data_IF_159049778998
#
_entry.id   IF_159049778998
#
_cell.length_a   1.000
_cell.length_b   1.000
_cell.length_c   1.000
_cell.angle_alpha   90.00
_cell.angle_beta   90.00
_cell.angle_gamma   90.00
#
_symmetry.space_group_name_H-M   'P 1'
#
loop_
_entity.id
_entity.type
_entity.pdbx_description
1 polymer ?
#
# COMPACT_ATOMS: atom_id res chain seq x y z
N UNK A 1 13.10 25.93 12.47
CA UNK A 1 14.47 27.01 11.11
C UNK A 1 13.67 26.55 9.70
N UNK A 2 13.28 25.22 9.25
CA UNK A 2 12.56 25.36 7.68
C UNK A 2 10.88 25.82 8.16
N UNK A 3 10.20 25.91 8.79
CA UNK A 3 9.33 26.59 9.68
C UNK A 3 8.89 28.63 9.58
N UNK A 4 10.16 28.84 9.44
CA UNK A 4 10.19 30.25 9.07
C UNK A 4 10.51 31.08 8.27
N UNK A 5 11.39 29.74 7.49
CA UNK A 5 12.24 29.98 5.77
C UNK A 5 10.42 30.08 4.76
N UNK A 6 9.72 29.07 5.28
CA UNK A 6 8.66 29.29 4.40
C UNK A 6 7.86 30.52 4.67
N UNK A 7 7.54 31.61 5.92
CA UNK A 7 6.62 32.34 6.59
C UNK A 7 6.91 33.33 5.70
N UNK A 8 8.48 34.00 5.62
CA UNK A 8 8.71 35.05 4.89
C UNK A 8 8.92 34.74 3.34
N UNK A 9 8.44 33.29 2.72
CA UNK A 9 8.14 33.70 1.45
C UNK A 9 7.00 33.76 0.77
N UNK A 10 6.05 33.51 2.07
CA UNK A 10 4.09 33.52 1.78
C UNK A 10 3.84 35.10 2.34
N UNK A 11 4.67 35.78 3.06
CA UNK A 11 4.04 37.29 3.48
C UNK A 11 4.80 38.07 2.33
N UNK A 12 5.67 37.72 1.20
CA UNK A 12 6.51 38.38 0.41
C UNK A 12 5.00 37.56 -0.64
N UNK A 13 4.28 36.53 -0.98
CA UNK A 13 3.88 36.78 -2.19
C UNK A 13 2.94 37.04 -1.78
N UNK A 14 2.29 36.87 -0.90
CA UNK A 14 0.64 38.15 -0.34
C UNK A 14 0.73 39.19 -1.04
N UNK A 15 2.16 40.01 -0.68
CA UNK A 15 2.64 41.29 -1.13
C UNK A 15 2.80 41.45 -2.06
N UNK A 16 3.34 40.35 -2.82
CA UNK A 16 3.49 40.61 -4.24
C UNK A 16 1.81 40.35 -4.88
N UNK A 17 0.91 39.66 -4.39
CA UNK A 17 -0.40 39.05 -4.84
C UNK A 17 -1.31 40.28 -4.42
N UNK A 18 -1.53 40.93 -3.51
CA UNK A 18 -2.14 42.21 -3.08
C UNK A 18 -1.62 43.28 -4.02
N UNK A 19 0.44 43.25 -3.59
CA UNK A 19 1.01 44.74 -4.39
C UNK A 19 0.65 44.59 -6.14
N UNK A 20 0.73 43.48 -6.50
CA UNK A 20 0.81 43.46 -8.00
C UNK A 20 -0.81 43.53 -8.72
N UNK A 21 -1.65 42.77 -7.99
CA UNK A 21 -3.31 42.72 -8.47
C UNK A 21 -4.09 43.63 -8.11
N UNK A 22 -3.88 45.11 -7.83
CA UNK A 22 -4.82 46.39 -8.69
C UNK A 22 -4.15 46.23 -10.16
N UNK A 23 -5.14 45.40 -10.61
CA UNK A 23 -5.32 45.70 -12.04
C UNK A 23 -5.51 46.52 -13.05
N UNK A 24 -4.58 46.81 -13.80
CA UNK A 24 -4.42 47.47 -14.77
C UNK A 24 -5.65 47.59 -15.31
N UNK A 25 -6.73 48.61 -15.40
CA UNK A 25 -7.87 48.58 -16.62
C UNK A 25 -7.38 48.99 -17.64
N UNK A 26 -7.55 47.89 -18.79
CA UNK A 26 -7.36 47.73 -20.02
C UNK A 26 -8.52 48.31 -20.75
N UNK A 27 -8.48 49.83 -21.30
CA UNK A 27 -8.72 50.57 -22.10
C UNK A 27 -7.74 51.37 -22.91
N UNK A 28 -7.71 50.65 -24.26
CA UNK A 28 -6.99 50.66 -25.43
C UNK A 28 -6.91 52.25 -25.74
N UNK A 29 -5.57 53.01 -25.67
CA UNK A 29 -5.55 53.79 -27.03
C UNK A 29 -4.24 54.88 -26.41
N UNK A 30 -3.33 54.46 -27.07
CA UNK A 30 -1.88 55.23 -26.90
C UNK A 30 -0.72 55.07 -26.76
N UNK A 31 0.29 53.89 -27.54
CA UNK A 31 1.60 53.12 -26.75
C UNK A 31 2.73 53.72 -26.59
N UNK A 32 2.99 55.32 -26.57
CA UNK A 32 4.05 56.17 -26.20
C UNK A 32 3.47 56.52 -24.89
N UNK A 33 2.17 56.94 -24.39
CA UNK A 33 1.70 57.47 -23.06
C UNK A 33 1.82 56.47 -21.92
N UNK A 34 1.44 55.04 -22.40
CA UNK A 34 1.12 53.74 -21.54
C UNK A 34 2.75 53.49 -21.04
N UNK A 35 3.37 53.33 -21.57
CA UNK A 35 4.60 53.28 -21.01
C UNK A 35 5.20 54.08 -19.55
N UNK A 36 4.90 55.49 -19.77
CA UNK A 36 5.09 56.46 -18.82
C UNK A 36 3.82 56.38 -17.94
N UNK A 37 2.72 56.24 -18.14
CA UNK A 37 1.42 56.02 -16.89
C UNK A 37 2.06 54.47 -16.16
N UNK A 38 2.35 53.85 -16.67
CA UNK A 38 2.50 52.33 -16.09
C UNK A 38 3.67 52.41 -15.29
N UNK A 39 4.65 53.34 -15.56
CA UNK A 39 5.86 53.47 -14.85
C UNK A 39 5.65 54.19 -13.65
N UNK A 40 4.21 55.34 -13.94
CA UNK A 40 4.27 56.40 -12.63
C UNK A 40 3.21 55.69 -11.30
N UNK A 41 2.33 54.44 -12.66
CA UNK A 41 1.26 53.45 -11.92
C UNK A 41 1.79 52.87 -10.87
N UNK A 42 2.66 51.82 -11.28
CA UNK A 42 3.56 50.94 -10.40
C UNK A 42 4.22 51.40 -9.20
N UNK A 43 4.67 53.24 -9.33
CA UNK A 43 5.53 53.73 -8.31
C UNK A 43 4.71 54.11 -7.55
N UNK A 44 3.79 54.51 -7.50
CA UNK A 44 2.58 54.68 -6.80
C UNK A 44 1.71 53.89 -5.90
N UNK A 45 1.98 52.59 -5.93
CA UNK A 45 1.16 51.20 -5.84
C UNK A 45 2.47 50.98 -4.95
N UNK A 46 3.86 50.58 -5.48
CA UNK A 46 4.55 50.58 -4.18
C UNK A 46 4.71 51.76 -2.90
N UNK A 47 4.51 53.40 -3.44
CA UNK A 47 5.02 54.02 -2.26
C UNK A 47 3.57 53.62 -1.58
N UNK A 48 2.28 53.58 -2.34
CA UNK A 48 0.90 53.38 -1.17
C UNK A 48 1.29 52.06 0.06
N UNK A 49 1.94 50.85 -0.54
CA UNK A 49 2.18 49.59 -0.19
C UNK A 49 2.87 49.68 1.47
N UNK A 50 4.08 50.63 0.80
CA UNK A 50 5.38 50.67 1.98
C UNK A 50 4.33 51.30 3.38
N UNK A 51 3.96 52.47 2.87
CA UNK A 51 2.86 53.56 3.77
C UNK A 51 2.02 52.52 4.79
N UNK A 52 1.18 52.22 3.38
CA UNK A 52 0.41 51.15 4.22
C UNK A 52 1.03 50.14 5.58
N UNK A 53 2.20 49.34 5.32
CA UNK A 53 2.43 48.47 5.07
C UNK A 53 3.40 49.23 6.76
N UNK A 54 3.74 50.29 6.77
CA UNK A 54 4.26 51.18 8.02
C UNK A 54 3.40 51.38 9.07
N UNK A 55 2.02 51.90 8.62
CA UNK A 55 0.98 52.49 9.66
C UNK A 55 0.02 51.14 10.28
N UNK A 56 -0.23 50.39 9.41
CA UNK A 56 -0.89 48.76 9.85
C UNK A 56 0.04 48.57 11.10
N UNK A 57 1.71 48.00 10.69
CA UNK A 57 2.25 47.39 11.84
C UNK A 57 2.81 48.20 13.21
N UNK A 58 2.53 49.64 12.83
CA UNK A 58 2.57 50.81 14.18
C UNK A 58 0.95 50.66 14.83
N UNK A 59 -0.31 50.50 14.49
CA UNK A 59 -1.59 50.56 14.81
C UNK A 59 -1.92 49.08 15.14
N UNK A 60 -1.17 48.45 14.84
CA UNK A 60 -1.88 46.64 14.73
C UNK A 60 -1.78 46.24 16.50
N UNK A 61 -0.59 46.74 16.66
CA UNK A 61 -0.46 46.83 18.18
C UNK A 61 -1.55 47.25 19.46
N UNK A 62 -2.63 47.98 18.89
CA UNK A 62 -3.47 49.02 19.76
C UNK A 62 -4.74 48.15 19.50
N UNK A 63 -4.47 46.86 20.21
CA UNK A 63 -5.97 45.78 20.22
C UNK A 63 -7.32 46.31 20.41
N UNK A 64 -7.22 47.65 20.97
CA UNK A 64 -8.50 48.13 22.09
C UNK A 64 -9.71 49.13 20.92
N UNK A 65 -9.34 49.49 19.97
CA UNK A 65 -10.21 50.07 18.99
C UNK A 65 -10.83 48.80 17.82
N UNK A 66 -12.23 49.01 17.39
CA UNK A 66 -13.01 48.12 16.99
C UNK A 66 -12.41 48.14 15.51
N UNK A 67 -12.70 47.34 14.21
CA UNK A 67 -12.06 46.37 13.39
C UNK A 67 -12.50 47.75 12.16
N UNK A 68 -13.54 48.01 12.82
CA UNK A 68 -13.95 49.05 11.28
C UNK A 68 -13.44 50.52 11.66
N UNK A 69 -13.02 50.92 12.68
CA UNK A 69 -12.46 52.18 13.25
C UNK A 69 -10.88 52.03 12.94
N UNK A 70 -10.41 50.95 13.45
CA UNK A 70 -8.98 50.72 12.35
C UNK A 70 -9.07 50.92 11.28
N UNK A 71 -9.73 50.16 10.67
CA UNK A 71 -9.52 50.14 9.07
C UNK A 71 -10.08 52.03 8.43
N UNK A 72 -10.91 52.67 9.08
CA UNK A 72 -10.89 53.95 8.84
C UNK A 72 -9.64 55.20 8.81
N UNK A 73 -9.62 54.70 10.44
CA UNK A 73 -8.13 54.95 10.49
C UNK A 73 -7.06 55.15 9.89
N UNK A 74 -6.54 53.34 9.76
CA UNK A 74 -5.05 53.64 8.68
C UNK A 74 -5.52 54.24 7.59
N UNK A 75 -6.58 54.17 7.01
CA UNK A 75 -6.72 54.56 5.54
C UNK A 75 -6.88 55.95 5.44
N UNK A 76 -7.55 57.04 6.73
CA UNK A 76 -7.31 58.14 6.44
C UNK A 76 -5.99 58.53 6.51
N UNK A 77 -5.33 57.97 7.40
CA UNK A 77 -3.77 58.06 7.70
C UNK A 77 -2.65 58.12 6.36
N UNK A 78 -3.51 57.15 5.58
CA UNK A 78 -2.47 56.74 4.56
C UNK A 78 -3.20 58.02 3.19
N UNK A 79 -3.80 58.23 3.22
CA UNK A 79 -4.44 59.54 2.38
C UNK A 79 -4.09 60.86 2.88
N UNK A 80 -3.89 61.19 4.55
CA UNK A 80 -2.69 62.43 4.73
C UNK A 80 -1.62 62.39 4.68
N UNK A 81 -0.75 60.93 4.14
CA UNK A 81 0.33 61.12 4.34
C UNK A 81 1.43 61.97 3.16
N UNK A 82 2.00 62.92 3.60
CA UNK A 82 2.74 63.71 2.10
C UNK A 82 3.45 63.15 1.24
N UNK A 83 3.63 61.75 1.58
CA UNK A 83 4.72 61.39 0.58
C UNK A 83 3.47 60.33 -0.41
N UNK A 84 2.59 60.24 -0.05
CA UNK A 84 1.78 59.37 -0.90
C UNK A 84 0.34 60.80 -1.67
N UNK A 85 0.29 61.72 -1.45
CA UNK A 85 -0.61 62.74 -1.69
C UNK A 85 -0.13 63.43 -3.44
N UNK A 86 -0.85 63.25 -3.61
CA UNK A 86 -0.62 63.84 -5.37
C UNK A 86 -0.46 65.55 -5.36
N UNK A 87 -0.47 65.78 -4.46
CA UNK A 87 -0.10 67.73 -4.28
C UNK A 87 1.45 67.65 -3.82
N UNK A 88 1.99 66.65 -3.30
CA UNK A 88 3.44 66.75 -2.93
C UNK A 88 4.28 66.35 -4.27
N UNK A 89 3.40 65.65 -5.20
CA UNK A 89 4.51 64.91 -6.84
C UNK A 89 5.38 65.50 -7.04
N UNK A 90 5.33 67.27 -7.15
CA UNK A 90 5.82 68.12 -8.41
C UNK A 90 7.60 68.39 -7.58
N UNK A 91 7.61 68.23 -6.22
CA UNK A 91 9.11 69.01 -5.75
C UNK A 91 9.84 68.35 -5.25
N UNK A 92 9.84 67.12 -5.91
CA UNK A 92 10.98 66.36 -5.16
C UNK A 92 11.34 64.98 -5.66
N UNK A 93 11.78 64.53 -6.74
CA UNK A 93 11.71 63.22 -7.28
C UNK A 93 13.28 62.43 -7.15
N UNK A 94 14.21 63.36 -6.60
CA UNK A 94 15.15 62.65 -6.54
C UNK A 94 16.19 61.86 -5.26
N UNK A 95 15.04 62.47 -4.23
CA UNK A 95 15.11 61.51 -2.85
C UNK A 95 14.13 60.96 -2.52
N UNK A 96 12.81 60.51 -3.39
CA UNK A 96 11.87 59.59 -2.72
C UNK A 96 12.68 58.24 -2.60
N UNK A 97 13.10 57.57 -3.45
CA UNK A 97 13.45 56.17 -3.36
C UNK A 97 14.46 55.97 -2.15
N UNK A 98 15.37 56.74 -1.70
CA UNK A 98 16.34 56.77 -0.77
C UNK A 98 15.56 56.78 0.66
N UNK A 99 14.57 57.78 0.64
CA UNK A 99 13.15 57.65 2.05
C UNK A 99 12.51 56.75 2.21
N UNK A 100 12.21 56.11 0.86
CA UNK A 100 11.46 55.09 0.92
C UNK A 100 11.86 53.53 1.26
N UNK A 101 13.38 53.18 1.03
CA UNK A 101 14.08 52.57 1.06
C UNK A 101 14.64 52.70 3.09
N UNK A 102 14.68 53.57 3.21
CA UNK A 102 15.23 53.96 5.02
C UNK A 102 13.66 53.42 5.60
N UNK A 103 12.63 53.93 4.74
CA UNK A 103 11.50 53.62 5.80
C UNK A 103 11.39 52.10 5.59
N UNK A 104 11.24 51.42 4.61
CA UNK A 104 11.21 49.80 4.61
C UNK A 104 12.33 49.38 5.45
N UNK A 105 13.80 49.75 5.44
CA UNK A 105 14.74 49.62 6.44
C UNK A 105 13.98 49.58 7.88
N UNK A 106 13.53 50.88 8.14
CA UNK A 106 12.98 50.52 9.51
C UNK A 106 11.69 50.21 9.48
N UNK A 107 11.04 49.51 9.04
CA UNK A 107 9.63 48.75 9.32
C UNK A 107 10.97 47.30 9.24
N UNK A 108 11.65 46.53 8.46
CA UNK A 108 12.28 45.52 8.91
C UNK A 108 12.91 45.43 10.12
N UNK A 109 13.80 46.39 10.95
CA UNK A 109 14.54 46.34 11.66
C UNK A 109 13.92 46.96 13.04
N UNK A 110 12.95 47.41 12.97
CA UNK A 110 12.07 47.89 14.24
C UNK A 110 10.52 47.27 13.91
N UNK A 111 10.00 47.62 13.39
CA UNK A 111 8.33 47.22 13.18
C UNK A 111 8.20 45.48 13.43
N UNK A 112 9.18 44.76 12.77
CA UNK A 112 8.40 43.15 12.24
C UNK A 112 9.09 42.65 13.44
N UNK A 113 10.46 42.82 14.20
CA UNK A 113 10.36 42.37 15.50
C UNK A 113 9.34 42.46 16.61
N UNK A 114 9.24 43.59 16.81
CA UNK A 114 8.76 44.17 17.80
C UNK A 114 6.95 43.43 17.88
N UNK A 115 6.58 43.62 16.30
CA UNK A 115 5.51 42.67 16.15
C UNK A 115 5.67 41.33 16.52
N UNK A 116 6.54 40.65 16.18
CA UNK A 116 7.04 39.23 16.72
C UNK A 116 6.95 38.72 17.83
N UNK A 117 7.82 39.88 18.72
CA UNK A 117 7.19 39.84 20.30
C UNK A 117 6.16 39.47 21.02
N UNK A 118 5.79 41.02 20.67
CA UNK A 118 4.35 41.45 21.08
C UNK A 118 3.47 39.98 20.50
N UNK A 119 3.12 39.83 19.67
CA UNK A 119 2.34 38.20 18.90
C UNK A 119 2.54 37.27 19.44
N UNK A 120 4.11 37.03 20.07
CA UNK A 120 4.34 35.46 21.20
C UNK A 120 3.93 35.93 22.54
N UNK A 121 4.01 37.07 23.17
CA UNK A 121 3.54 37.04 24.01
C UNK A 121 1.94 37.00 24.36
N UNK A 122 1.47 37.39 23.49
CA UNK A 122 -0.14 37.20 23.43
C UNK A 122 -0.59 35.69 23.07
N UNK A 123 0.84 35.11 21.98
CA UNK A 123 0.48 33.68 22.08
C UNK A 123 0.38 32.94 23.38
N UNK A 124 1.56 33.12 24.13
CA UNK A 124 1.88 32.78 25.32
C UNK A 124 0.43 32.68 26.13
N UNK A 125 -0.71 33.95 26.40
CA UNK A 125 -1.57 34.35 27.16
C UNK A 125 -2.58 33.52 26.84
N UNK A 126 -2.94 33.52 26.23
CA UNK A 126 -4.08 32.86 25.03
C UNK A 126 -3.92 31.27 24.70
N UNK A 127 -2.61 31.08 24.37
CA UNK A 127 -2.42 29.86 22.94
C UNK A 127 -2.99 28.61 23.90
N UNK A 128 -2.43 27.43 23.66
CA UNK A 128 -2.69 26.10 23.77
C UNK A 128 -2.44 26.33 24.92
N UNK A 129 -2.96 25.42 26.04
CA UNK A 129 -2.03 24.90 27.30
C UNK A 129 -1.26 23.94 27.24
N UNK A 130 -0.33 23.49 28.26
CA UNK A 130 0.91 22.91 27.68
C UNK A 130 0.60 21.87 27.86
N UNK A 131 0.80 20.55 27.68
CA UNK A 131 0.73 19.30 27.73
C UNK A 131 0.82 18.84 29.07
N UNK A 132 1.29 19.08 29.97
CA UNK A 132 0.89 19.01 31.53
C UNK A 132 -0.28 19.16 31.62
N UNK A 133 -0.53 20.49 31.16
CA UNK A 133 -2.05 20.45 31.85
C UNK A 133 -2.73 20.00 31.12
N UNK A 134 -2.67 19.43 29.85
CA UNK A 134 -3.50 18.27 29.49
C UNK A 134 -3.40 17.09 29.81
N UNK A 135 -2.70 16.57 30.31
CA UNK A 135 -2.44 15.29 30.91
C UNK A 135 -2.70 14.84 32.09
N UNK A 136 -2.51 16.18 32.90
CA UNK A 136 -2.42 15.79 34.40
C UNK A 136 -3.76 14.68 34.83
N UNK A 137 -4.95 14.78 34.30
CA UNK A 137 -5.74 13.73 34.86
C UNK A 137 -6.19 12.36 34.34
N UNK A 138 -5.60 12.15 33.00
CA UNK A 138 -5.01 10.94 32.99
C UNK A 138 -3.79 10.40 33.61
N UNK A 139 -2.52 11.22 33.84
CA UNK A 139 -1.38 10.98 34.93
C UNK A 139 -1.47 10.69 35.87
N UNK A 140 -2.57 11.82 36.74
CA UNK A 140 -3.09 11.09 38.19
C UNK A 140 -3.70 10.07 38.32
N UNK A 141 -5.03 9.93 37.42
CA UNK A 141 -5.19 8.33 37.28
C UNK A 141 -4.65 7.52 37.08
N UNK A 142 -3.49 7.41 36.56
CA UNK A 142 -2.35 6.10 36.32
C UNK A 142 -1.59 6.32 37.70
N UNK A 143 -1.35 7.45 37.82
CA UNK A 143 -0.42 7.12 39.26
C UNK A 143 -1.10 6.74 40.49
N UNK A 144 -2.53 7.39 40.92
CA UNK A 144 -3.25 6.68 41.96
C UNK A 144 -3.56 4.75 41.50
N UNK A 145 -3.97 4.74 39.93
CA UNK A 145 -4.22 3.14 39.71
C UNK A 145 -2.68 2.60 39.45
N UNK A 146 -1.61 3.20 39.72
CA UNK A 146 -0.80 2.47 39.56
C UNK A 146 -0.43 1.66 40.51
N UNK A 147 -0.39 1.97 41.76
CA UNK A 147 -0.59 0.83 43.15
C UNK A 147 -1.37 -0.59 42.89
N UNK A 148 -2.75 0.08 42.74
CA UNK A 148 -3.44 -1.05 42.21
C UNK A 148 -2.70 -1.99 41.26
N UNK A 149 -2.74 -1.59 39.83
CA UNK A 149 -2.00 -2.39 38.90
C UNK A 149 -0.59 -3.14 38.82
N UNK A 150 0.34 -2.54 39.81
CA UNK A 150 1.42 -2.79 40.38
C UNK A 150 1.09 -4.34 41.14
N UNK A 151 -0.16 -3.99 42.39
CA UNK A 151 -0.45 -4.83 43.19
C UNK A 151 -1.12 -5.89 42.72
N UNK A 152 -1.88 -5.93 41.71
CA UNK A 152 -2.52 -7.28 40.94
C UNK A 152 -1.45 -7.77 39.92
N UNK A 153 -0.19 -7.06 39.28
CA UNK A 153 0.92 -7.63 38.64
C UNK A 153 1.80 -8.48 39.19
N UNK A 154 1.91 -8.26 41.29
CA UNK A 154 3.01 -8.46 41.81
C UNK A 154 2.60 -9.89 42.32
N UNK A 155 0.77 -9.73 42.38
CA UNK A 155 0.08 -10.60 43.04
C UNK A 155 0.06 -12.30 42.35
N UNK A 156 -0.40 -11.76 41.06
CA UNK A 156 -0.62 -12.34 39.45
C UNK A 156 0.69 -12.77 38.58
N UNK A 157 1.91 -12.77 39.63
CA UNK A 157 3.05 -12.52 38.39
C UNK A 157 2.93 -14.24 38.51
N UNK A 158 2.69 -15.12 38.98
CA UNK A 158 2.65 -16.59 38.82
C UNK A 158 2.00 -17.13 37.69
N UNK A 159 0.77 -16.56 37.93
CA UNK A 159 0.06 -16.61 36.95
C UNK A 159 -0.04 -16.03 35.42
N UNK A 160 0.79 -14.82 35.36
CA UNK A 160 1.32 -14.43 34.27
C UNK A 160 2.16 -15.39 33.65
N UNK A 161 3.48 -15.62 34.40
CA UNK A 161 4.55 -16.49 34.09
C UNK A 161 3.86 -17.47 33.44
N UNK A 162 2.98 -18.52 34.07
CA UNK A 162 2.13 -19.58 33.68
C UNK A 162 1.37 -19.35 32.04
N UNK A 163 1.03 -18.50 32.19
CA UNK A 163 0.12 -18.22 30.92
C UNK A 163 1.05 -17.78 30.03
N UNK A 164 2.46 -16.96 30.05
CA UNK A 164 3.53 -16.93 28.96
C UNK A 164 3.99 -18.36 28.50
N UNK A 165 4.34 -19.38 29.54
CA UNK A 165 4.85 -20.77 29.31
C UNK A 165 3.70 -21.06 28.47
N UNK A 166 2.66 -21.69 28.96
CA UNK A 166 1.34 -22.34 28.58
C UNK A 166 1.53 -21.44 26.77
N UNK A 167 0.83 -20.32 26.55
CA UNK A 167 1.14 -19.71 25.32
C UNK A 167 2.27 -19.96 24.68
N UNK A 168 3.28 -20.70 25.28
CA UNK A 168 5.17 -20.69 24.57
C UNK A 168 5.11 -21.89 24.51
N UNK A 169 4.23 -22.86 25.22
CA UNK A 169 3.82 -24.30 25.04
C UNK A 169 3.16 -24.38 23.67
N UNK A 170 1.66 -24.05 23.27
CA UNK A 170 0.98 -24.03 22.46
C UNK A 170 1.43 -23.41 21.63
N UNK A 171 2.22 -22.55 21.39
CA UNK A 171 2.60 -21.89 20.11
C UNK A 171 3.73 -23.57 19.41
N UNK A 172 4.65 -23.90 20.00
CA UNK A 172 5.71 -24.93 20.06
C UNK A 172 4.88 -25.87 19.42
N UNK A 173 3.63 -26.27 20.60
CA UNK A 173 2.96 -27.50 20.15
C UNK A 173 1.88 -27.20 18.93
N UNK A 174 1.86 -26.13 18.74
CA UNK A 174 0.86 -26.00 16.96
C UNK A 174 2.11 -26.06 15.75
N UNK A 175 3.31 -25.06 15.97
CA UNK A 175 4.44 -25.48 15.24
C UNK A 175 4.71 -26.87 14.61
N UNK A 176 5.07 -27.42 15.91
CA UNK A 176 5.76 -28.84 15.33
C UNK A 176 4.64 -29.95 14.93
N UNK A 177 3.65 -29.73 15.58
CA UNK A 177 1.70 -30.94 15.29
C UNK A 177 1.57 -30.66 13.81
N UNK A 178 1.13 -29.64 13.60
CA UNK A 178 0.48 -28.85 12.60
C UNK A 178 1.62 -28.25 11.45
N UNK A 179 2.58 -27.68 11.45
CA UNK A 179 3.18 -27.50 10.49
C UNK A 179 4.43 -28.57 9.85
N UNK A 180 5.47 -28.48 11.23
CA UNK A 180 6.44 -29.37 10.81
C UNK A 180 5.74 -30.79 10.53
N UNK A 181 5.59 -31.68 11.37
CA UNK A 181 5.31 -32.86 11.07
C UNK A 181 4.44 -33.41 9.86
N UNK A 182 3.21 -32.52 9.52
CA UNK A 182 2.56 -32.51 8.26
C UNK A 182 3.35 -32.07 7.26
N UNK A 183 4.38 -31.21 6.77
CA UNK A 183 5.19 -30.65 6.15
C UNK A 183 6.66 -32.11 5.74
N UNK A 184 6.71 -32.57 6.83
CA UNK A 184 7.90 -33.38 6.68
C UNK A 184 7.02 -34.84 6.11
N UNK A 185 5.82 -35.17 6.60
CA UNK A 185 4.79 -36.39 6.04
C UNK A 185 5.37 -36.53 4.38
N UNK A 186 4.61 -34.92 4.07
CA UNK A 186 4.77 -34.49 2.56
C UNK A 186 5.59 -34.64 1.78
N UNK A 187 6.78 -33.68 2.48
CA UNK A 187 8.02 -33.88 1.65
C UNK A 187 8.66 -35.17 1.64
N UNK A 188 8.16 -36.22 3.09
CA UNK A 188 8.50 -37.81 2.74
C UNK A 188 7.99 -38.76 2.04
N UNK A 189 6.82 -38.41 1.66
CA UNK A 189 5.88 -39.21 0.03
C UNK A 189 6.13 -38.27 -1.12
N UNK A 190 6.66 -37.27 -1.39
CA UNK A 190 7.02 -36.74 -2.32
C UNK A 190 8.51 -36.90 -2.47
N UNK A 191 9.49 -36.81 -1.89
CA UNK A 191 10.84 -37.38 -2.22
C UNK A 191 11.00 -39.02 -2.20
N UNK A 192 10.07 -39.67 -1.31
CA UNK A 192 10.74 -40.96 -1.69
C UNK A 192 9.63 -41.14 -3.34
N UNK A 193 10.49 -40.94 -4.09
CA UNK A 193 10.44 -41.06 -5.54
C UNK A 193 9.47 -42.77 -5.65
N UNK A 194 8.50 -41.71 -6.37
CA UNK A 194 7.01 -42.88 -6.98
C UNK A 194 7.88 -43.65 -8.22
N UNK A 195 8.86 -43.33 -9.02
CA UNK A 195 9.82 -44.02 -9.63
C UNK A 195 10.38 -45.27 -9.10
N UNK A 196 11.60 -44.76 -8.10
CA UNK A 196 13.05 -45.42 -7.97
C UNK A 196 12.53 -46.34 -7.10
N UNK A 197 12.12 -46.52 -6.35
CA UNK A 197 11.63 -47.99 -5.17
C UNK A 197 11.04 -49.01 -6.24
N UNK A 198 10.01 -48.82 -6.40
CA UNK A 198 9.11 -50.02 -7.15
C UNK A 198 9.33 -50.34 -8.31
N UNK A 199 10.04 -49.24 -9.32
CA UNK A 199 10.34 -49.43 -10.47
C UNK A 199 12.02 -50.05 -10.77
N UNK A 200 12.85 -49.87 -9.53
CA UNK A 200 14.13 -50.23 -9.44
C UNK A 200 13.74 -52.24 -9.13
N UNK A 201 12.99 -52.37 -7.60
CA UNK A 201 13.30 -53.61 -7.37
C UNK A 201 11.97 -54.39 -8.33
N UNK A 202 11.19 -53.66 -8.51
CA UNK A 202 10.38 -54.70 -9.89
C UNK A 202 11.09 -54.62 -11.43
N UNK A 203 11.91 -53.49 -12.04
CA UNK A 203 12.65 -53.62 -12.72
C UNK A 203 13.96 -55.07 -12.97
N UNK A 204 14.63 -55.02 -11.60
CA UNK A 204 15.57 -56.08 -11.69
C UNK A 204 14.91 -57.49 -11.45
N UNK A 205 13.98 -57.83 -10.83
CA UNK A 205 13.22 -59.26 -10.33
C UNK A 205 12.22 -59.34 -11.95
N UNK A 206 11.90 -58.28 -12.51
CA UNK A 206 11.27 -58.64 -13.49
C UNK A 206 12.41 -58.90 -15.08
N UNK A 207 13.10 -58.61 -15.14
CA UNK A 207 14.54 -58.74 -15.60
C UNK A 207 15.28 -59.60 -15.64
N UNK A 208 15.52 -59.94 -14.49
CA UNK A 208 15.81 -61.54 -14.05
C UNK A 208 14.87 -62.81 -15.08
N UNK A 209 13.67 -62.28 -14.36
CA UNK A 209 12.27 -63.69 -14.29
C UNK A 209 11.58 -63.15 -16.18
N UNK A 210 12.00 -62.01 -16.84
CA UNK A 210 11.62 -61.62 -18.11
C UNK A 210 12.85 -62.60 -19.39
N UNK A 211 14.41 -62.23 -19.09
CA UNK A 211 15.72 -63.35 -19.35
C UNK A 211 15.17 -65.16 -19.13
N UNK A 212 14.77 -65.18 -17.65
CA UNK A 212 14.50 -66.91 -17.51
C UNK A 212 13.21 -67.08 -18.40
N UNK A 213 12.30 -66.42 -18.46
CA UNK A 213 11.12 -66.83 -19.67
C UNK A 213 11.48 -66.83 -20.88
N UNK A 214 12.31 -65.92 -21.50
CA UNK A 214 13.16 -65.71 -22.72
C UNK A 214 14.04 -66.82 -23.01
N UNK A 215 14.90 -67.59 -22.34
CA UNK A 215 15.53 -68.64 -22.26
C UNK A 215 14.80 -70.03 -22.21
N UNK A 216 13.32 -70.10 -21.33
CA UNK A 216 12.73 -71.27 -21.45
C UNK A 216 11.99 -71.59 -22.87
N UNK A 217 11.01 -70.50 -23.15
CA UNK A 217 10.94 -70.00 -24.47
C UNK A 217 11.88 -70.24 -25.92
N UNK A 218 12.57 -70.13 -25.90
CA UNK A 218 13.72 -70.14 -26.65
C UNK A 218 13.79 -71.70 -26.79
N UNK A 219 14.25 -72.11 -25.87
CA UNK A 219 14.38 -73.72 -25.72
C UNK A 219 13.28 -74.28 -25.80
N UNK A 220 11.92 -74.42 -25.36
CA UNK A 220 11.02 -74.86 -25.89
C UNK A 220 10.64 -74.65 -27.34
N UNK A 221 10.76 -73.56 -27.91
CA UNK A 221 10.95 -73.80 -29.90
C UNK A 221 11.80 -74.69 -30.47
N UNK A 222 12.82 -74.89 -30.06
CA UNK A 222 14.22 -75.06 -30.40
C UNK A 222 13.72 -76.98 -29.97
N UNK A 223 12.89 -77.27 -29.13
CA UNK A 223 12.75 -78.81 -28.74
C UNK A 223 11.59 -79.17 -29.71
N UNK A 224 10.25 -77.83 -29.83
CA UNK A 224 9.39 -78.38 -30.53
C UNK A 224 9.09 -77.56 -31.92
N UNK A 225 9.82 -78.35 -32.79
CA UNK A 225 10.14 -77.31 -34.09
C UNK A 225 8.65 -77.57 -35.32
N UNK A 226 7.94 -78.78 -34.69
CA UNK A 226 6.47 -78.65 -35.23
C UNK A 226 5.56 -77.63 -34.89
N UNK A 227 5.34 -77.11 -33.70
CA UNK A 227 4.55 -75.92 -33.04
C UNK A 227 4.35 -74.79 -33.24
N UNK A 228 6.09 -74.34 -33.63
CA UNK A 228 6.40 -72.68 -33.77
C UNK A 228 6.22 -72.05 -35.22
N UNK A 229 5.54 -73.04 -35.75
CA UNK A 229 5.25 -72.59 -37.14
C UNK A 229 6.01 -72.07 -38.26
N UNK A 230 7.33 -72.77 -38.02
CA UNK A 230 8.27 -72.46 -38.77
C UNK A 230 9.01 -73.58 -39.31
N UNK A 231 8.19 -74.47 -40.11
CA UNK A 231 8.67 -75.57 -41.15
C UNK A 231 9.40 -76.72 -40.61
N UNK A 232 9.28 -78.01 -41.25
CA UNK A 232 9.50 -79.35 -40.40
C UNK A 232 11.23 -78.95 -40.41
N UNK A 233 11.96 -78.59 -40.00
CA UNK A 233 13.46 -78.63 -40.06
C UNK A 233 13.86 -78.10 -38.57
N UNK A 234 15.01 -78.46 -38.16
CA UNK A 234 16.13 -77.90 -37.30
C UNK A 234 16.17 -76.13 -37.41
N UNK A 235 15.75 -75.43 -36.39
CA UNK A 235 15.74 -74.35 -36.39
C UNK A 235 17.06 -73.63 -37.05
N UNK A 236 17.64 -72.59 -37.95
CA UNK A 236 18.72 -72.10 -38.50
C UNK A 236 18.73 -70.81 -36.99
N UNK A 237 20.16 -69.70 -37.23
CA UNK A 237 20.24 -69.35 -35.93
C UNK A 237 19.60 -67.88 -35.86
N UNK A 238 19.50 -67.59 -37.43
CA UNK A 238 18.30 -66.46 -37.91
C UNK A 238 16.97 -66.36 -37.45
N UNK A 239 16.28 -67.83 -36.92
CA UNK A 239 14.99 -67.76 -36.67
C UNK A 239 14.67 -67.92 -35.02
N UNK A 240 16.59 -68.82 -34.39
CA UNK A 240 15.53 -68.33 -33.14
C UNK A 240 16.02 -66.66 -32.72
N UNK A 241 17.02 -66.01 -33.31
CA UNK A 241 16.92 -64.63 -33.32
C UNK A 241 15.35 -63.89 -33.14
N UNK A 242 14.73 -64.10 -33.84
CA UNK A 242 13.17 -63.68 -34.49
C UNK A 242 12.53 -63.91 -33.24
N UNK A 243 12.48 -65.20 -32.62
CA UNK A 243 11.70 -65.85 -31.97
C UNK A 243 11.95 -64.87 -30.77
N UNK A 244 13.09 -64.81 -30.06
CA UNK A 244 13.68 -63.82 -29.01
C UNK A 244 13.04 -62.73 -29.51
N UNK A 245 13.32 -62.12 -30.15
CA UNK A 245 12.81 -60.75 -30.40
C UNK A 245 10.86 -60.76 -30.53
N UNK A 246 10.41 -61.35 -30.75
CA UNK A 246 8.87 -61.85 -30.56
C UNK A 246 8.70 -62.10 -29.08
N UNK A 247 9.30 -62.76 -28.48
CA UNK A 247 9.37 -62.55 -27.09
C UNK A 247 9.56 -61.63 -26.30
N UNK A 248 10.32 -60.71 -26.75
CA UNK A 248 10.67 -59.46 -26.29
C UNK A 248 9.30 -58.66 -26.53
N UNK A 249 8.81 -58.82 -27.09
CA UNK A 249 7.15 -58.03 -27.60
C UNK A 249 5.98 -58.74 -26.83
N UNK A 250 6.52 -59.84 -26.25
CA UNK A 250 5.65 -60.46 -25.55
C UNK A 250 4.48 -61.44 -25.98
N UNK A 251 4.94 -62.12 -27.16
CA UNK A 251 4.07 -62.96 -28.25
C UNK A 251 4.11 -64.34 -27.42
N UNK A 252 3.39 -65.20 -26.98
CA UNK A 252 3.88 -66.37 -26.57
C UNK A 252 2.83 -67.10 -27.21
N UNK A 253 2.12 -67.00 -28.10
CA UNK A 253 1.60 -67.64 -29.33
C UNK A 253 2.02 -69.23 -30.01
N UNK A 254 3.00 -69.27 -29.97
CA UNK A 254 3.46 -70.49 -30.06
C UNK A 254 3.95 -71.51 -29.04
N UNK A 255 4.20 -71.23 -27.69
CA UNK A 255 3.72 -71.70 -26.43
C UNK A 255 2.23 -72.40 -26.11
N UNK A 256 1.36 -71.28 -26.09
CA UNK A 256 0.09 -71.31 -25.86
C UNK A 256 -0.50 -72.31 -26.87
N UNK A 257 -0.29 -72.13 -28.42
CA UNK A 257 -1.02 -73.34 -29.00
C UNK A 257 -0.33 -74.76 -28.78
N UNK A 258 0.78 -74.59 -28.06
CA UNK A 258 1.23 -76.42 -27.68
C UNK A 258 0.51 -76.55 -25.84
N UNK A 259 0.36 -75.53 -25.54
CA UNK A 259 -0.60 -75.88 -23.99
C UNK A 259 -2.01 -76.31 -24.61
N UNK A 260 -2.50 -75.77 -25.47
CA UNK A 260 -3.88 -75.83 -25.55
C UNK A 260 -3.90 -77.72 -25.95
N UNK A 261 -3.07 -77.93 -27.36
CA UNK A 261 -2.67 -79.10 -27.67
C UNK A 261 -2.72 -80.43 -26.85
N UNK A 262 -1.66 -80.33 -25.77
CA UNK A 262 -1.80 -81.18 -24.80
C UNK A 262 -2.57 -81.02 -23.39
N UNK A 263 -3.09 -79.90 -23.39
CA UNK A 263 -4.42 -80.06 -22.50
C UNK A 263 -5.77 -81.28 -23.28
N UNK A 264 -6.04 -81.17 -24.30
CA UNK A 264 -6.61 -82.32 -24.80
C UNK A 264 -6.14 -83.65 -25.05
N UNK A 265 -5.18 -83.67 -24.05
CA UNK A 265 -4.94 -85.22 -24.29
C UNK A 265 -3.63 -85.23 -22.77
N UNK A 266 -4.38 -84.83 -21.55
CA UNK A 266 -3.53 -84.80 -20.39
C UNK A 266 -2.54 -86.00 -20.19
N UNK A 267 -2.71 -87.15 -20.32
CA UNK A 267 -2.05 -88.20 -19.95
C UNK A 267 -0.95 -88.37 -20.54
N UNK A 268 -0.96 -87.83 -21.79
CA UNK A 268 0.33 -88.05 -23.00
C UNK A 268 1.01 -86.81 -23.43
N UNK A 269 0.19 -86.16 -22.66
CA UNK A 269 1.46 -84.45 -23.03
C UNK A 269 2.01 -84.41 -21.25
N UNK A 270 1.72 -84.98 -20.33
CA UNK A 270 2.34 -85.40 -19.09
C UNK A 270 3.16 -85.74 -19.13
N UNK A 271 3.47 -87.19 -20.07
CA UNK A 271 4.57 -88.42 -20.23
C UNK A 271 5.68 -88.08 -20.79
N UNK A 272 4.92 -86.81 -21.94
CA UNK A 272 5.82 -86.51 -23.19
C UNK A 272 7.09 -84.89 -22.59
N UNK A 273 6.72 -84.56 -21.41
CA UNK A 273 7.06 -83.47 -20.64
C UNK A 273 6.61 -82.22 -21.07
N UNK A 274 5.82 -81.55 -21.84
CA UNK A 274 5.64 -80.60 -22.62
C UNK A 274 4.37 -79.71 -21.51
N UNK A 275 3.06 -80.66 -21.05
CA UNK A 275 2.55 -79.98 -20.45
C UNK A 275 3.08 -79.40 -18.85
N UNK A 276 3.86 -79.70 -18.85
CA UNK A 276 4.57 -79.45 -17.31
C UNK A 276 5.14 -78.04 -17.40
N UNK A 277 5.75 -78.29 -18.46
CA UNK A 277 6.83 -76.57 -18.51
C UNK A 277 5.71 -75.99 -18.89
N UNK A 278 4.50 -75.39 -19.92
CA UNK A 278 3.74 -74.73 -20.07
C UNK A 278 2.20 -74.59 -18.66
N UNK A 279 2.28 -75.27 -18.00
CA UNK A 279 1.99 -75.06 -16.55
C UNK A 279 2.61 -74.30 -15.65
N UNK A 280 4.36 -74.73 -15.27
CA UNK A 280 5.23 -73.53 -14.88
C UNK A 280 5.42 -72.62 -15.30
N UNK A 281 5.28 -72.34 -17.06
CA UNK A 281 5.39 -70.75 -17.90
C UNK A 281 4.51 -70.09 -17.29
N UNK A 282 3.17 -70.73 -17.22
CA UNK A 282 2.03 -69.79 -16.58
C UNK A 282 1.67 -69.52 -15.53
N UNK A 283 2.64 -70.66 -14.28
CA UNK A 283 2.45 -70.04 -13.08
C UNK A 283 3.86 -68.64 -12.61
N UNK A 284 4.86 -68.62 -13.42
CA UNK A 284 5.66 -67.53 -13.10
C UNK A 284 4.98 -66.39 -14.25
N UNK A 285 4.42 -66.68 -15.25
CA UNK A 285 3.67 -65.67 -16.23
C UNK A 285 2.66 -64.66 -14.74
N UNK A 286 1.65 -65.84 -13.87
CA UNK A 286 1.31 -65.32 -12.61
C UNK A 286 1.42 -64.55 -11.53
N UNK A 287 2.50 -65.09 -11.16
CA UNK A 287 3.49 -64.51 -10.50
C UNK A 287 3.75 -63.47 -10.64
N UNK A 288 4.94 -62.43 -11.78
CA UNK A 288 4.65 -61.88 -12.75
C UNK A 288 3.74 -60.30 -12.48
N UNK A 289 2.62 -61.12 -13.40
CA UNK A 289 1.20 -60.00 -12.87
C UNK A 289 0.68 -59.74 -11.25
N UNK A 290 0.39 -60.53 -10.39
CA UNK A 290 0.29 -60.16 -9.41
C UNK A 290 1.32 -58.95 -8.71
N UNK A 291 2.51 -59.29 -9.03
CA UNK A 291 4.05 -58.78 -8.52
C UNK A 291 3.59 -57.42 -8.93
N UNK A 292 3.19 -56.76 -10.22
CA UNK A 292 2.88 -56.08 -10.83
C UNK A 292 1.50 -55.18 -10.48
N UNK A 293 0.56 -56.02 -10.08
CA UNK A 293 -0.40 -55.44 -9.40
C UNK A 293 -0.36 -55.00 -8.00
N UNK A 294 0.31 -55.81 -6.80
CA UNK A 294 0.69 -55.23 -5.98
C UNK A 294 1.52 -54.26 -5.88
N UNK A 295 2.67 -53.78 -6.69
CA UNK A 295 3.40 -52.73 -6.94
C UNK A 295 2.12 -51.55 -7.62
N UNK A 296 1.43 -51.68 -8.41
CA UNK A 296 -0.15 -50.83 -8.25
C UNK A 296 -1.00 -50.37 -7.07
N UNK A 297 -1.28 -51.13 -5.96
CA UNK A 297 -1.60 -51.11 -5.24
C UNK A 297 -1.18 -50.36 -3.80
N UNK A 298 0.39 -50.35 -3.75
CA UNK A 298 1.23 -49.94 -3.00
C UNK A 298 1.18 -48.14 -3.38
N UNK A 299 1.32 -47.90 -5.02
CA UNK A 299 1.16 -46.86 -5.40
C UNK A 299 -0.01 -45.63 -5.10
N UNK A 300 -1.14 -46.57 -4.86
CA UNK A 300 -2.48 -45.92 -4.53
C UNK A 300 -2.87 -45.74 -2.98
N UNK A 301 -2.01 -46.39 -2.24
CA UNK A 301 -2.08 -46.59 -0.76
C UNK A 301 -1.19 -45.12 -0.66
N UNK A 302 0.05 -45.01 -1.11
CA UNK A 302 0.79 -43.99 -0.87
C UNK A 302 0.63 -42.61 -1.98
N UNK A 303 -0.80 -42.12 -2.85
CA UNK A 303 -1.83 -41.36 -3.46
C UNK A 303 -2.32 -41.30 -2.75
N UNK A 304 -2.84 -41.95 -1.12
CA UNK A 304 -4.10 -41.36 0.09
C UNK A 304 -3.20 -40.87 0.91
N UNK A 305 -2.13 -41.14 1.01
CA UNK A 305 -0.87 -40.93 2.55
C UNK A 305 -1.08 -39.34 2.08
N UNK A 306 -0.58 -39.30 0.77
CA UNK A 306 -0.51 -37.72 0.42
C UNK A 306 -2.03 -36.44 0.71
N UNK A 307 -3.04 -37.12 0.14
CA UNK A 307 -4.21 -36.78 0.37
C UNK A 307 -4.22 -36.07 1.84
N UNK A 308 -3.73 -37.23 2.65
CA UNK A 308 -4.40 -37.20 4.05
C UNK A 308 -3.53 -36.52 4.58
N UNK A 309 -2.10 -36.43 3.93
CA UNK A 309 -1.04 -34.82 4.65
C UNK A 309 -1.16 -33.95 4.58
N UNK A 310 -1.78 -33.66 3.21
CA UNK A 310 -3.05 -32.30 2.97
C UNK A 310 -3.97 -31.96 3.94
N UNK A 311 -4.78 -32.88 3.92
CA UNK A 311 -5.78 -32.82 5.30
C UNK A 311 -5.17 -32.38 6.63
N UNK A 312 -4.22 -32.86 6.67
CA UNK A 312 -3.38 -32.55 8.25
C UNK A 312 -2.79 -31.37 8.05
N UNK A 313 -2.52 -30.82 6.86
CA UNK A 313 -1.94 -29.14 7.15
C UNK A 313 -3.23 -28.36 7.14
N UNK A 314 -4.08 -28.68 6.18
CA UNK A 314 -5.51 -27.21 6.35
C UNK A 314 -5.51 -26.89 7.64
N UNK A 315 -5.69 -27.30 8.80
CA UNK A 315 -6.10 -26.42 9.64
C UNK A 315 -5.26 -25.51 10.06
N UNK A 316 -4.03 -25.94 10.10
CA UNK A 316 -2.04 -25.18 10.03
C UNK A 316 -2.59 -24.02 9.36
N UNK A 317 -2.83 -24.52 8.04
CA UNK A 317 -2.54 -22.87 7.21
C UNK A 317 -4.15 -22.23 7.55
N UNK A 318 -5.19 -22.53 8.37
CA UNK A 318 -6.15 -21.73 8.30
C UNK A 318 -5.73 -20.91 9.11
N UNK A 319 -5.18 -21.55 10.53
CA UNK A 319 -5.06 -20.56 12.24
C UNK A 319 -4.14 -19.70 11.62
N UNK A 320 -2.84 -19.81 10.83
CA UNK A 320 -1.74 -18.89 10.50
C UNK A 320 -2.27 -17.96 10.02
N UNK A 321 -3.59 -18.32 8.52
CA UNK A 321 -3.60 -17.01 7.47
C UNK A 321 -4.48 -16.27 8.63
N UNK A 322 -6.03 -16.69 9.80
CA UNK A 322 -6.84 -15.87 10.63
C UNK A 322 -6.03 -15.32 11.55
N UNK A 323 -4.59 -15.92 12.08
CA UNK A 323 -3.96 -14.85 13.12
C UNK A 323 -3.36 -13.83 12.05
N UNK A 324 -2.56 -13.86 10.54
CA UNK A 324 -1.91 -13.20 10.29
C UNK A 324 -2.82 -12.05 10.02
N UNK A 325 -4.00 -12.15 9.47
CA UNK A 325 -5.28 -11.62 9.25
C UNK A 325 -5.68 -10.19 10.27
N UNK A 326 -6.25 -11.36 11.65
CA UNK A 326 -6.23 -10.06 12.94
C UNK A 326 -4.96 -9.03 12.99
N UNK A 327 -3.89 -9.86 13.07
CA UNK A 327 -2.56 -8.96 14.07
C UNK A 327 -2.48 -7.78 12.70
N UNK A 328 -2.88 -8.02 11.44
CA UNK A 328 -2.72 -6.94 10.33
C UNK A 328 -4.11 -5.97 10.78
N UNK A 329 -5.16 -6.34 10.83
CA UNK A 329 -6.50 -6.10 11.51
C UNK A 329 -6.34 -4.95 12.23
N UNK A 330 -5.58 -5.47 13.32
CA UNK A 330 -5.25 -4.65 14.95
C UNK A 330 -4.01 -3.42 14.39
N UNK A 331 -3.73 -3.78 13.89
CA UNK A 331 -2.45 -2.66 13.64
C UNK A 331 -2.77 -1.90 12.38
N UNK A 332 -3.27 -2.64 11.33
CA UNK A 332 -4.05 -1.38 10.34
C UNK A 332 -4.81 -0.61 10.73
N UNK A 333 -5.60 -0.72 11.31
CA UNK A 333 -7.50 0.12 11.83
C UNK A 333 -6.63 1.53 12.07
N UNK A 334 -5.22 1.75 12.59
CA UNK A 334 -4.76 2.70 13.29
C UNK A 334 -4.43 3.80 11.89
N UNK A 335 -4.48 3.20 10.79
CA UNK A 335 -3.54 3.80 9.66
C UNK A 335 -4.86 4.86 9.17
N UNK A 336 -5.92 3.83 8.82
CA UNK A 336 -7.36 4.40 8.61
C UNK A 336 -7.98 5.92 9.50
N UNK A 337 -8.16 5.49 10.87
CA UNK A 337 -8.93 6.20 11.85
C UNK A 337 -7.67 7.74 11.76
N UNK A 338 -6.26 7.51 11.85
CA UNK A 338 -5.55 9.09 11.51
C UNK A 338 -5.37 9.82 10.12
N UNK A 339 -6.07 9.62 9.45
CA UNK A 339 -6.22 9.44 7.86
C UNK A 339 -7.50 10.33 8.08
N UNK A 340 -8.61 9.64 8.33
CA UNK A 340 -10.35 10.22 8.77
C UNK A 340 -10.32 11.44 9.85
N UNK A 341 -9.46 11.25 10.83
CA UNK A 341 -8.77 12.35 11.67
C UNK A 341 -8.31 13.52 11.38
N UNK A 342 -7.31 13.61 9.98
CA UNK A 342 -7.04 14.57 8.89
C UNK A 342 -8.01 14.97 8.11
N UNK A 343 -8.51 14.14 7.64
CA UNK A 343 -9.38 14.66 6.47
C UNK A 343 -10.69 15.53 7.25
N UNK A 344 -10.85 15.20 8.33
CA UNK A 344 -12.67 15.71 8.80
C UNK A 344 -11.94 17.11 9.67
N UNK A 345 -10.37 17.34 10.01
CA UNK A 345 -9.73 18.65 10.22
C UNK A 345 -9.90 19.82 9.13
N UNK A 346 -9.76 19.05 7.75
CA UNK A 346 -9.58 20.14 6.56
C UNK A 346 -11.14 20.46 6.45
N UNK A 347 -12.12 19.29 6.53
CA UNK A 347 -13.18 19.50 6.06
C UNK A 347 -14.16 20.92 6.88
N UNK A 348 -13.59 21.12 8.42
CA UNK A 348 -14.25 21.90 9.41
C UNK A 348 -13.56 23.34 8.82
N UNK A 349 -11.80 23.51 8.16
CA UNK A 349 -11.85 24.66 8.02
C UNK A 349 -12.13 24.79 6.69
N UNK A 350 -12.29 23.74 5.59
CA UNK A 350 -13.38 24.39 4.18
C UNK A 350 -14.85 24.69 4.49
N UNK A 351 -15.68 24.34 6.18
CA UNK A 351 -16.65 24.89 6.41
C UNK A 351 -16.54 26.26 7.12
N UNK A 352 -15.53 26.49 7.95
CA UNK A 352 -15.28 28.07 8.12
C UNK A 352 -15.06 29.29 7.28
N UNK A 353 -14.39 28.72 5.84
CA UNK A 353 -14.51 29.49 4.33
C UNK A 353 -15.90 29.34 3.97
N UNK A 354 -16.38 28.39 4.41
CA UNK A 354 -18.41 28.82 3.37
C UNK A 354 -19.05 29.24 4.28
N UNK A 355 -18.62 29.32 5.77
CA UNK A 355 -18.93 30.44 7.03
C UNK A 355 -18.85 31.62 6.74
N UNK A 356 -17.52 32.21 6.34
CA UNK A 356 -17.03 33.49 6.08
C UNK A 356 -17.30 33.69 4.99
N UNK A 357 -17.15 33.09 3.49
CA UNK A 357 -17.95 33.68 2.13
C UNK A 357 -19.84 33.38 2.33
N UNK A 358 -20.16 32.86 3.16
CA UNK A 358 -21.69 33.05 3.46
C UNK A 358 -22.19 34.04 4.75
N UNK A 359 -21.10 34.23 5.47
CA UNK A 359 -21.64 35.69 6.23
C UNK A 359 -21.14 37.15 5.74
N UNK A 360 -19.97 36.97 5.04
CA UNK A 360 -19.52 38.28 4.92
C UNK A 360 -20.69 38.92 4.10
N UNK A 361 -20.18 40.64 4.06
CA UNK A 361 -21.66 41.74 4.04
C UNK A 361 -20.23 41.90 2.73
N UNK A 362 -21.45 41.60 1.72
CA UNK A 362 -20.83 42.37 0.33
C UNK A 362 -20.90 43.76 0.62
N UNK A 363 -19.73 44.74 0.06
CA UNK A 363 -18.92 45.70 -0.37
C UNK A 363 -19.83 46.35 -1.67
N UNK A 364 -20.29 47.33 -1.92
CA UNK A 364 -20.95 48.13 -2.80
C UNK A 364 -20.38 47.57 -4.14
N UNK A 365 -19.49 46.78 -4.64
CA UNK A 365 -18.87 46.30 -5.77
C UNK A 365 -19.23 44.70 -6.12
N UNK A 366 -20.15 44.02 -4.75
CA UNK A 366 -20.21 42.58 -4.13
C UNK A 366 -18.82 41.81 -3.97
N UNK A 367 -17.84 42.78 -3.63
CA UNK A 367 -16.49 42.52 -3.30
C UNK A 367 -16.67 41.71 -1.38
N UNK A 368 -15.39 40.98 -1.17
CA UNK A 368 -15.79 40.50 0.61
C UNK A 368 -14.96 42.03 0.95
N UNK A 369 -15.38 42.14 2.35
CA UNK A 369 -14.77 43.42 3.21
C UNK A 369 -13.57 42.90 3.21
N UNK A 370 -12.43 43.92 3.58
CA UNK A 370 -10.70 43.82 3.92
C UNK A 370 -11.03 42.97 5.15
N UNK A 371 -11.54 42.94 5.83
CA UNK A 371 -11.67 41.94 7.46
C UNK A 371 -11.87 40.48 6.93
N UNK A 372 -13.44 40.48 6.13
CA UNK A 372 -13.25 38.74 5.91
C UNK A 372 -12.55 37.84 5.11
N UNK A 373 -11.76 39.52 4.28
CA UNK A 373 -10.86 38.65 2.73
C UNK A 373 -9.61 38.35 3.96
N UNK A 374 -9.21 38.72 5.24
CA UNK A 374 -7.73 38.57 5.80
C UNK A 374 -8.11 37.36 6.43
N UNK A 375 -9.01 36.65 7.00
CA UNK A 375 -9.93 35.91 7.57
C UNK A 375 -9.86 34.14 6.41
N UNK A 376 -9.90 34.54 5.62
CA UNK A 376 -10.54 33.55 4.49
C UNK A 376 -8.62 33.74 4.09
N UNK A 377 -8.17 34.25 4.14
CA UNK A 377 -6.26 34.03 3.37
C UNK A 377 -6.27 33.31 4.69
N UNK A 378 -6.50 33.82 6.35
CA UNK A 378 -5.68 33.02 6.72
C UNK A 378 -6.21 30.91 7.49
N UNK A 379 -7.69 30.96 6.90
CA UNK A 379 -7.91 29.73 6.63
C UNK A 379 -7.71 28.99 5.23
N UNK A 380 -7.31 29.98 4.47
CA UNK A 380 -6.73 29.03 3.16
C UNK A 380 -5.45 29.03 3.72
N UNK A 381 -4.32 29.34 3.80
CA UNK A 381 -3.19 28.84 4.70
C UNK A 381 -3.41 27.81 5.53
N UNK A 382 -4.07 27.77 6.42
CA UNK A 382 -4.03 26.72 7.02
C UNK A 382 -4.58 25.01 6.26
N UNK A 383 -5.53 25.46 4.90
CA UNK A 383 -6.10 24.96 4.51
C UNK A 383 -4.74 24.30 3.38
N UNK A 384 -3.77 24.78 3.09
CA UNK A 384 -2.82 24.45 2.20
C UNK A 384 -1.69 24.17 2.75
N UNK A 385 -1.39 24.07 4.20
CA UNK A 385 -0.76 23.78 5.14
C UNK A 385 -1.20 22.28 5.19
N UNK A 386 -1.90 21.95 5.04
CA UNK A 386 -2.53 20.59 5.47
C UNK A 386 -2.87 19.68 4.45
N UNK A 387 -3.23 20.57 2.95
CA UNK A 387 -3.12 19.47 1.81
C UNK A 387 -2.07 18.93 1.60
N UNK A 388 -0.75 19.40 1.72
CA UNK A 388 0.38 18.87 1.46
C UNK A 388 0.52 16.91 2.33
N UNK A 389 -0.43 17.03 3.39
CA UNK A 389 -0.33 16.01 3.89
C UNK A 389 -1.25 14.79 3.90
N UNK A 390 -2.54 15.75 2.93
CA UNK A 390 -3.74 14.66 2.92
C UNK A 390 -3.81 14.11 0.96
N UNK A 391 -3.73 14.83 0.68
CA UNK A 391 -3.05 14.63 -1.17
C UNK A 391 -1.61 13.90 -1.84
N UNK A 392 -2.04 12.95 -2.82
CA UNK A 392 -1.09 12.87 -3.61
C UNK A 392 -0.46 14.00 -4.52
N UNK A 393 0.52 13.62 -4.93
CA UNK A 393 1.39 15.44 -5.53
C UNK A 393 0.87 15.76 -6.75
N UNK A 394 0.16 15.29 -7.41
CA UNK A 394 -0.60 15.38 -9.05
C UNK A 394 -1.91 16.38 -8.03
N UNK A 395 -3.03 15.32 -7.70
CA UNK A 395 -4.15 16.25 -7.36
C UNK A 395 -3.94 17.26 -6.04
N UNK A 396 -2.85 17.70 -5.48
CA UNK A 396 -2.26 18.51 -4.73
C UNK A 396 -2.14 19.99 -5.58
N UNK A 397 -1.34 19.57 -6.77
CA UNK A 397 -1.13 20.76 -7.53
C UNK A 397 -2.85 21.31 -7.95
N UNK A 398 -3.21 20.40 -8.48
CA UNK A 398 -5.09 20.90 -8.74
C UNK A 398 -5.78 21.69 -8.15
N UNK A 399 -6.07 21.03 -6.59
CA UNK A 399 -6.39 21.45 -5.14
C UNK A 399 -5.78 23.11 -4.95
N UNK A 400 -4.50 23.14 -5.30
CA UNK A 400 -3.71 24.70 -4.93
C UNK A 400 -4.05 25.42 -6.44
N UNK A 401 -4.04 25.02 -7.02
CA UNK A 401 -4.48 26.08 -8.25
C UNK A 401 -6.32 26.18 -7.92
N UNK A 402 -7.53 25.53 -7.83
CA UNK A 402 -8.69 25.66 -7.36
C UNK A 402 -8.42 26.28 -5.77
N UNK A 403 -7.30 26.49 -4.92
CA UNK A 403 -7.45 27.32 -3.76
C UNK A 403 -7.00 28.56 -4.03
N UNK A 404 -5.92 29.02 -5.20
CA UNK A 404 -5.96 30.18 -5.51
C UNK A 404 -6.60 30.92 -6.33
N UNK A 405 -7.29 29.89 -7.05
CA UNK A 405 -8.53 30.62 -7.73
C UNK A 405 -9.77 31.14 -6.32
N UNK A 406 -10.13 30.38 -5.28
CA UNK A 406 -10.65 31.10 -4.14
C UNK A 406 -10.15 32.13 -3.36
N UNK A 407 -8.90 33.10 -3.33
CA UNK A 407 -7.99 34.09 -2.99
C UNK A 407 -8.47 34.97 -3.71
N UNK A 408 -8.44 34.85 -4.99
CA UNK A 408 -8.49 36.21 -6.08
C UNK A 408 -10.30 36.66 -5.28
N UNK A 409 -9.59 38.01 -4.80
CA UNK A 409 -10.66 38.99 -4.78
C UNK A 409 -11.47 39.57 -5.94
N UNK A 410 -10.72 39.84 -6.69
CA UNK A 410 -11.52 40.58 -8.18
C UNK A 410 -12.68 39.39 -8.70
N UNK A 411 -12.89 38.00 -8.62
CA UNK A 411 -13.88 37.05 -9.01
C UNK A 411 -15.46 37.45 -8.11
N UNK A 412 -15.03 38.09 -7.52
CA UNK A 412 -15.99 38.40 -6.42
C UNK A 412 -17.05 37.31 -5.35
N UNK A 413 -17.95 37.47 -4.46
CA UNK A 413 -18.12 36.27 -3.62
C UNK A 413 -18.84 34.94 -4.17
N UNK A 414 -19.50 35.50 -5.41
CA UNK A 414 -20.33 34.32 -6.01
C UNK A 414 -19.63 33.93 -6.76
N UNK A 415 -18.51 33.64 -7.40
CA UNK A 415 -17.31 32.94 -7.81
C UNK A 415 -16.44 32.50 -6.87
N UNK A 416 -16.42 33.27 -5.77
CA UNK A 416 -15.57 32.15 -4.63
C UNK A 416 -16.08 30.89 -4.18
N UNK A 417 -17.61 31.15 -3.68
CA UNK A 417 -18.47 30.19 -3.42
C UNK A 417 -18.71 28.74 -4.61
N UNK A 418 -18.92 29.41 -5.81
CA UNK A 418 -18.72 28.09 -7.11
C UNK A 418 -17.27 27.40 -7.12
N UNK A 419 -16.22 28.31 -6.52
CA UNK A 419 -14.89 27.52 -6.67
C UNK A 419 -15.17 26.76 -5.39
N UNK A 420 -15.01 27.40 -4.33
CA UNK A 420 -15.59 26.22 -2.57
C UNK A 420 -16.51 24.98 -3.10
N UNK A 421 -17.45 24.96 -3.66
CA UNK A 421 -18.56 23.67 -4.23
C UNK A 421 -17.82 22.71 -5.24
N UNK A 422 -17.00 23.51 -6.35
CA UNK A 422 -16.00 22.84 -7.13
C UNK A 422 -14.88 21.91 -6.13
N UNK A 423 -14.33 22.69 -4.93
CA UNK A 423 -13.44 21.71 -4.35
C UNK A 423 -13.80 21.12 -3.26
N UNK A 424 -15.02 21.11 -2.69
CA UNK A 424 -15.98 20.30 -2.32
C UNK A 424 -16.21 19.10 -2.54
N UNK A 425 -16.74 19.00 -4.02
CA UNK A 425 -17.00 17.95 -4.62
C UNK A 425 -15.84 17.00 -6.02
N UNK A 426 -15.27 18.06 -5.82
CA UNK A 426 -13.84 17.19 -6.84
C UNK A 426 -12.98 16.34 -5.75
N UNK A 427 -13.01 17.49 -4.22
CA UNK A 427 -12.06 16.19 -3.61
C UNK A 427 -12.14 15.50 -2.49
N UNK A 428 -13.73 15.42 -2.74
CA UNK A 428 -14.68 14.42 -1.91
C UNK A 428 -14.30 13.19 -1.13
N UNK A 429 -13.57 12.45 -2.31
CA UNK A 429 -12.71 11.04 -2.10
C UNK A 429 -11.68 10.99 -1.16
N UNK A 430 -10.71 12.26 -1.05
CA UNK A 430 -9.95 12.44 -0.16
C UNK A 430 -10.39 13.11 1.21
N UNK A 431 -11.36 13.40 1.40
CA UNK A 431 -12.30 14.56 2.37
C UNK A 431 -12.99 13.50 3.00
N UNK A 432 -13.20 12.33 3.04
CA UNK A 432 -14.07 11.00 3.70
C UNK A 432 -13.24 10.26 4.43
#
# INVERSE_FOLDING_TARGET
VEEAEGDGREWARVLMDEGLSFNFGNESTDISKAEESDSREWKAVVEKSIALMDVVLQNVTTLETGVSDFEDAVFASVEDDPDVSPMGAYENQVGRPAKLSMRLQHILEVHVPNHMASSQKLVAEYGRPSRIVRYWLPASVLLLSSTTILRIVVNRKAEIISWIRDLGATVRDFWFNWVIEPTKKVIGTIRHDKESEVAIMSKESLKGDRDSLERMVVEFAIDNPKNSGVGTGALNEAQISEVRAKVKEGDLTPVLRAYEKDLRKPFVGTVRGDLVRTLLIQVQKTKVDVEVALSGIDALLKSQELVFGFVGLTPGVLVCFAAFHYLGGVFGNRRGMKQGRKAGQTVRVLRNIDRILTLATPTQNNLLSYKDHGLLLCEVHVLRKRAHRLFPGEIQREFLEDVADLCNINSGIHQQLKVLERIRWGYAKWLR
#
